data_IF_564140034295
#
_entry.id   IF_564140034295
#
_cell.length_a   1.000
_cell.length_b   1.000
_cell.length_c   1.000
_cell.angle_alpha   90.00
_cell.angle_beta   90.00
_cell.angle_gamma   90.00
#
_symmetry.space_group_name_H-M   'P 1'
#
loop_
_entity.id
_entity.type
_entity.pdbx_description
1 polymer ?
#
# COMPACT_ATOMS: atom_id res chain seq x y z
N UNK A 1 -29.87 3.51 -1.59
CA UNK A 1 -29.28 2.29 -1.37
C UNK A 1 -27.90 2.62 -2.15
N UNK A 2 -27.11 3.66 -2.38
CA UNK A 2 -26.57 4.28 -2.55
C UNK A 2 -25.21 4.56 -2.09
N UNK A 3 -25.60 4.74 -0.45
CA UNK A 3 -24.48 4.31 0.36
C UNK A 3 -23.38 2.96 0.57
N UNK A 4 -23.90 1.85 0.11
CA UNK A 4 -22.75 0.89 -0.60
C UNK A 4 -21.62 1.01 -1.67
N UNK A 5 -22.34 2.69 -2.72
CA UNK A 5 -21.60 2.55 -3.73
C UNK A 5 -20.70 3.91 -3.45
N UNK A 6 -21.04 5.03 -2.78
CA UNK A 6 -20.31 5.91 -2.77
C UNK A 6 -18.81 5.87 -2.03
N UNK A 7 -17.81 6.53 -2.92
CA UNK A 7 -16.49 6.41 -1.92
C UNK A 7 -15.89 8.14 -1.68
N UNK A 8 -17.20 8.92 -2.16
CA UNK A 8 -16.61 10.06 -2.40
C UNK A 8 -16.50 11.18 -1.35
N UNK A 9 -17.29 10.64 -0.58
CA UNK A 9 -17.98 11.51 0.91
C UNK A 9 -19.02 12.34 0.56
N UNK A 10 -19.83 11.96 -0.51
CA UNK A 10 -20.95 13.11 -0.92
C UNK A 10 -22.18 12.42 0.30
N UNK A 11 -21.84 11.26 0.97
CA UNK A 11 -23.01 10.97 1.87
C UNK A 11 -22.31 11.18 3.44
N UNK A 12 -23.43 10.92 4.44
CA UNK A 12 -22.68 10.85 5.39
C UNK A 12 -22.11 10.15 6.36
N UNK A 13 -22.23 8.66 5.95
CA UNK A 13 -22.14 7.59 5.89
C UNK A 13 -20.86 6.99 4.73
N UNK A 14 -19.77 5.92 5.16
CA UNK A 14 -19.31 4.84 3.81
C UNK A 14 -19.95 3.74 4.57
N UNK A 15 -19.86 3.04 3.20
CA UNK A 15 -19.37 1.15 4.00
C UNK A 15 -17.64 0.84 3.11
N UNK A 16 -17.12 0.33 4.67
CA UNK A 16 -16.11 -0.17 3.51
C UNK A 16 -16.61 -2.13 3.41
N UNK A 17 -16.01 -2.17 2.20
CA UNK A 17 -16.44 -4.15 1.61
C UNK A 17 -15.60 -4.86 2.26
N UNK A 18 -14.33 -4.81 2.35
CA UNK A 18 -13.46 -5.67 2.85
C UNK A 18 -13.99 -6.11 4.27
N UNK A 19 -13.88 -5.06 5.37
CA UNK A 19 -13.84 -4.94 6.48
C UNK A 19 -15.66 -5.14 6.97
N UNK A 20 -16.45 -4.59 6.43
CA UNK A 20 -17.69 -4.65 6.20
C UNK A 20 -18.17 -3.74 7.34
N UNK A 21 -17.33 -2.66 7.22
CA UNK A 21 -17.79 -1.76 8.73
C UNK A 21 -18.53 -0.83 7.74
N UNK A 22 -19.36 -0.08 8.70
CA UNK A 22 -20.41 1.18 8.14
C UNK A 22 -19.51 2.18 9.27
N UNK A 23 -19.45 3.20 8.98
CA UNK A 23 -18.69 4.40 9.49
C UNK A 23 -19.39 6.00 9.26
N UNK A 24 -19.90 6.52 10.44
CA UNK A 24 -20.16 7.96 9.97
C UNK A 24 -19.30 8.66 10.16
N UNK A 25 -19.35 9.69 8.98
CA UNK A 25 -18.72 10.42 8.50
C UNK A 25 -18.84 11.84 9.24
N UNK A 26 -17.70 12.58 9.95
CA UNK A 26 -17.48 14.02 10.21
C UNK A 26 -17.36 15.30 8.77
N UNK A 27 -17.96 16.43 9.35
CA UNK A 27 -17.51 17.10 7.88
C UNK A 27 -16.41 17.33 7.78
N UNK A 28 -15.09 17.68 8.31
CA UNK A 28 -13.95 17.00 8.12
C UNK A 28 -13.86 15.92 7.30
N UNK A 29 -13.97 14.98 7.45
CA UNK A 29 -14.01 13.54 6.78
C UNK A 29 -14.71 13.68 5.33
N UNK A 30 -15.80 14.07 5.46
CA UNK A 30 -16.30 14.51 4.38
C UNK A 30 -15.44 15.60 3.41
N UNK A 31 -15.07 16.74 3.70
CA UNK A 31 -14.53 17.75 3.23
C UNK A 31 -13.17 16.61 2.67
N UNK A 32 -12.34 16.28 3.13
CA UNK A 32 -10.84 15.39 2.78
C UNK A 32 -11.35 14.17 2.00
N UNK A 33 -12.14 14.06 1.82
CA UNK A 33 -12.52 13.00 1.41
C UNK A 33 -12.58 13.27 -0.71
N UNK A 34 -13.43 14.88 -0.45
CA UNK A 34 -13.55 15.35 -1.86
C UNK A 34 -12.12 16.35 -2.19
N UNK A 35 -11.72 16.26 -1.37
CA UNK A 35 -10.05 17.43 -1.51
C UNK A 35 -9.60 16.35 -3.04
N UNK A 36 -8.79 17.18 -3.58
CA UNK A 36 -7.75 16.95 -4.85
C UNK A 36 -6.93 15.15 -4.55
N UNK A 37 -6.30 15.53 -3.33
CA UNK A 37 -5.49 14.78 -3.07
C UNK A 37 -5.94 13.21 -2.98
N UNK A 38 -7.10 13.64 -1.93
CA UNK A 38 -7.40 12.38 -2.09
C UNK A 38 -8.06 11.40 -2.45
N UNK A 39 -9.10 12.13 -3.42
CA UNK A 39 -9.92 11.92 -4.38
C UNK A 39 -8.89 11.16 -5.46
N UNK A 40 -7.76 11.61 -5.75
CA UNK A 40 -6.40 10.93 -6.77
C UNK A 40 -6.33 9.98 -6.26
N UNK A 41 -6.16 8.97 -5.35
CA UNK A 41 -5.94 7.74 -5.22
C UNK A 41 -6.88 6.70 -5.24
N UNK A 42 -7.74 7.54 -5.91
CA UNK A 42 -9.16 6.38 -6.53
C UNK A 42 -8.29 5.86 -7.95
N UNK A 43 -7.40 6.89 -8.35
CA UNK A 43 -6.79 6.36 -9.82
C UNK A 43 -5.68 6.49 -9.89
N UNK A 44 -4.92 5.69 -8.42
CA UNK A 44 -3.64 5.11 -8.27
C UNK A 44 -4.05 3.81 -7.88
N UNK A 45 -3.33 2.87 -8.79
CA UNK A 45 -3.50 1.15 -8.46
C UNK A 45 -1.77 1.21 -6.95
N UNK A 46 -2.87 0.31 -5.72
CA UNK A 46 -1.98 0.53 -4.80
C UNK A 46 -0.77 -1.05 -5.14
N UNK A 47 -1.07 -1.95 -5.81
CA UNK A 47 0.16 -2.84 -6.27
C UNK A 47 0.83 -2.47 -7.89
N UNK A 48 0.81 -1.18 -8.30
CA UNK A 48 1.85 -0.45 -8.94
C UNK A 48 1.63 -1.09 -10.10
N UNK A 49 2.42 -1.76 -10.75
CA UNK A 49 2.28 -2.23 -12.36
C UNK A 49 2.06 -4.05 -12.16
N UNK A 50 1.66 -4.47 -10.57
CA UNK A 50 1.49 -6.22 -10.95
C UNK A 50 -0.08 -6.30 -11.08
N UNK A 51 -0.88 -5.31 -11.54
CA UNK A 51 -2.40 -5.60 -11.83
C UNK A 51 -2.79 -6.13 -13.19
N UNK A 52 -1.25 -5.93 -14.17
CA UNK A 52 -0.98 -6.25 -15.37
C UNK A 52 -1.24 -7.77 -15.34
N UNK A 53 -0.75 -8.66 -14.50
CA UNK A 53 -0.59 -10.37 -14.78
C UNK A 53 -1.22 -10.86 -13.93
N UNK A 54 -1.59 -10.02 -12.76
CA UNK A 54 -2.19 -10.45 -11.34
C UNK A 54 -3.66 -10.23 -11.10
N UNK A 55 -4.41 -10.41 -10.04
CA UNK A 55 -5.45 -10.20 -9.49
C UNK A 55 -5.00 -8.25 -8.74
N UNK A 56 -4.21 -7.79 -8.34
CA UNK A 56 -3.96 -7.07 -7.40
C UNK A 56 -4.06 -5.53 -8.31
N UNK A 57 -5.62 -5.39 -8.11
CA UNK A 57 -5.99 -4.58 -9.28
C UNK A 57 -7.01 -3.31 -8.12
N UNK A 58 -6.70 -3.26 -6.80
CA UNK A 58 -7.16 -2.45 -5.70
C UNK A 58 -6.34 -1.00 -6.02
N UNK A 59 -7.37 -0.08 -5.74
CA UNK A 59 -6.71 1.31 -6.17
C UNK A 59 -6.19 1.79 -4.49
N UNK A 60 -4.88 2.81 -4.25
CA UNK A 60 -5.14 3.34 -2.81
C UNK A 60 -6.27 4.15 -2.02
N UNK A 61 -7.08 4.62 -2.62
CA UNK A 61 -8.40 5.13 -1.81
C UNK A 61 -8.94 3.99 -1.54
N UNK A 62 -8.79 2.79 -1.88
CA UNK A 62 -9.46 1.29 -1.22
C UNK A 62 -8.92 1.13 -0.22
N UNK A 63 -7.57 1.02 -0.59
CA UNK A 63 -6.62 0.81 1.00
C UNK A 63 -6.86 1.61 1.69
N UNK A 64 -6.43 3.00 1.56
CA UNK A 64 -6.85 4.14 2.49
C UNK A 64 -8.25 4.01 3.13
N UNK A 65 -9.24 3.95 2.48
CA UNK A 65 -10.69 3.51 3.21
C UNK A 65 -10.78 2.79 3.83
N UNK A 66 -9.98 1.67 3.85
CA UNK A 66 -9.40 0.29 4.50
C UNK A 66 -8.93 0.70 5.99
N UNK A 67 -7.98 1.31 6.19
CA UNK A 67 -7.59 1.86 6.89
C UNK A 67 -8.00 2.93 8.16
N UNK A 68 -8.73 3.61 7.05
CA UNK A 68 -9.54 4.52 7.70
C UNK A 68 -10.77 4.25 8.51
N UNK A 69 -11.50 2.69 8.22
CA UNK A 69 -12.72 2.08 8.64
C UNK A 69 -11.88 1.38 9.90
N UNK A 70 -10.75 0.73 9.73
CA UNK A 70 -10.30 0.09 10.91
C UNK A 70 -9.92 1.21 12.30
N UNK A 71 -9.78 2.13 11.63
CA UNK A 71 -9.35 3.23 12.68
C UNK A 71 -10.79 4.22 13.21
N UNK A 72 -11.22 4.19 12.39
CA UNK A 72 -12.79 4.32 13.25
C UNK A 72 -13.89 3.64 13.84
N UNK A 73 -13.30 2.02 13.46
CA UNK A 73 -13.77 1.05 14.39
C UNK A 73 -12.98 0.99 16.12
N UNK A 74 -11.83 1.17 16.04
CA UNK A 74 -11.04 1.27 17.20
C UNK A 74 -10.89 2.31 18.03
N UNK A 75 -10.77 3.19 17.15
CA UNK A 75 -10.26 4.82 18.02
C UNK A 75 -11.48 5.88 17.61
N UNK A 76 -13.00 5.11 17.54
CA UNK A 76 -14.01 6.19 16.93
C UNK A 76 -13.93 7.58 17.33
N UNK A 77 -13.42 8.40 18.33
CA UNK A 77 -13.56 9.76 18.96
C UNK A 77 -11.94 10.36 18.48
N UNK A 78 -10.87 9.44 17.89
CA UNK A 78 -9.80 10.02 17.61
C UNK A 78 -9.77 10.68 16.42
N UNK A 79 -10.47 12.42 16.03
CA UNK A 79 -10.83 12.43 14.48
C UNK A 79 -9.21 13.13 14.27
N UNK A 80 -7.56 13.20 14.86
CA UNK A 80 -6.86 13.47 14.38
C UNK A 80 -6.47 12.11 14.01
N UNK A 81 -6.52 11.18 14.59
CA UNK A 81 -6.03 9.62 13.79
C UNK A 81 -6.87 9.22 13.12
N UNK A 82 -8.05 9.47 12.66
CA UNK A 82 -8.38 9.37 11.33
C UNK A 82 -8.95 10.03 10.13
N UNK A 83 -8.34 11.42 10.51
CA UNK A 83 -7.70 12.51 9.48
C UNK A 83 -6.30 11.69 8.69
N UNK A 84 -5.25 11.00 10.02
CA UNK A 84 -4.42 10.56 9.84
C UNK A 84 -4.54 9.54 8.33
N UNK A 85 -5.33 8.84 8.86
CA UNK A 85 -5.63 7.58 8.28
C UNK A 85 -6.04 7.96 7.03
N UNK A 86 -7.27 8.60 6.79
CA UNK A 86 -7.05 9.11 5.24
C UNK A 86 -6.39 10.02 4.62
N UNK A 87 -5.36 10.51 5.03
CA UNK A 87 -4.12 11.19 4.71
C UNK A 87 -2.88 10.33 4.21
N UNK A 88 -2.61 9.07 4.84
CA UNK A 88 -1.16 8.81 5.04
C UNK A 88 -0.72 8.68 3.65
N UNK A 89 -1.12 8.05 2.69
CA UNK A 89 -1.05 7.91 1.30
C UNK A 89 -1.15 8.68 -0.10
N UNK A 90 -1.33 9.92 0.38
CA UNK A 90 -1.67 10.80 -0.55
C UNK A 90 -0.54 11.24 -1.38
N UNK A 91 0.61 11.07 -0.70
CA UNK A 91 2.19 11.46 -1.48
C UNK A 91 2.48 10.39 -2.47
N UNK A 92 1.55 9.20 -2.72
CA UNK A 92 2.44 8.37 -3.48
C UNK A 92 2.36 8.88 -4.79
N UNK A 93 3.34 8.34 -5.65
CA UNK A 93 3.10 8.48 -6.87
C UNK A 93 2.27 7.34 -8.16
N UNK A 94 1.80 7.61 -9.16
CA UNK A 94 1.21 6.95 -10.03
C UNK A 94 2.14 4.97 -10.12
N UNK A 95 1.11 4.47 -9.99
CA UNK A 95 2.01 3.13 -9.91
C UNK A 95 2.54 3.01 -8.45
N UNK A 96 2.32 3.69 -7.82
CA UNK A 96 2.77 3.34 -6.38
C UNK A 96 4.55 3.07 -5.94
N UNK A 97 5.06 1.91 -5.23
CA UNK A 97 6.11 1.86 -5.34
C UNK A 97 6.51 1.49 -6.32
N UNK A 98 6.36 1.01 -7.78
CA UNK A 98 6.95 0.77 -8.94
C UNK A 98 7.82 1.81 -9.13
N UNK A 99 7.48 2.98 -9.07
CA UNK A 99 8.31 4.17 -9.30
C UNK A 99 9.10 4.91 -8.56
N UNK A 100 9.51 4.47 -6.62
CA UNK A 100 9.79 5.18 -5.92
C UNK A 100 11.20 5.01 -6.15
N UNK A 101 11.58 4.01 -6.98
CA UNK A 101 13.44 3.72 -6.72
C UNK A 101 13.74 4.34 -8.04
N UNK A 102 12.83 5.51 -9.01
CA UNK A 102 12.87 6.30 -9.68
C UNK A 102 13.40 8.12 -9.15
N UNK A 103 14.83 8.35 -9.47
CA UNK A 103 15.45 9.49 -9.03
C UNK A 103 14.55 10.48 -8.62
N UNK A 104 14.68 11.66 -7.04
CA UNK A 104 13.87 12.58 -7.21
C UNK A 104 12.62 12.05 -6.81
N UNK A 105 11.93 10.57 -6.51
CA UNK A 105 10.51 10.00 -6.34
C UNK A 105 10.59 9.78 -4.61
N UNK A 106 10.35 10.51 -3.97
CA UNK A 106 9.84 10.45 -2.28
C UNK A 106 8.62 10.65 -1.95
N UNK A 107 7.85 9.76 -2.08
CA UNK A 107 6.67 9.50 -1.29
C UNK A 107 6.08 10.41 0.05
N UNK A 108 7.12 9.92 1.19
CA UNK A 108 7.19 10.60 2.43
C UNK A 108 6.79 12.02 2.54
N UNK A 109 7.79 12.45 1.51
CA UNK A 109 8.15 14.23 1.26
C UNK A 109 7.43 14.44 0.93
N UNK A 110 6.82 13.96 -0.61
CA UNK A 110 5.09 14.14 -0.95
C UNK A 110 4.19 14.41 -0.06
N UNK A 111 3.91 12.95 0.75
CA UNK A 111 2.90 13.35 1.90
C UNK A 111 2.93 14.41 2.42
N UNK A 112 3.97 14.41 3.76
CA UNK A 112 4.38 15.80 4.24
C UNK A 112 4.19 17.26 3.00
N UNK A 113 4.41 17.45 2.21
CA UNK A 113 3.82 18.50 1.38
C UNK A 113 2.27 18.72 1.36
N UNK A 114 2.06 17.54 1.06
CA UNK A 114 0.61 17.57 0.68
C UNK A 114 -0.53 17.59 1.99
N UNK A 115 -0.08 17.16 2.98
CA UNK A 115 -0.79 17.26 4.03
C UNK A 115 -0.36 19.03 4.52
N UNK A 116 0.47 19.55 4.59
CA UNK A 116 0.68 20.98 4.92
C UNK A 116 0.01 21.86 3.71
N UNK A 117 -0.51 21.33 2.72
CA UNK A 117 -1.00 22.20 1.26
C UNK A 117 -2.18 22.93 2.01
N UNK A 118 -2.32 23.99 1.37
CA UNK A 118 -3.64 25.18 1.67
C UNK A 118 -5.20 24.42 1.77
N UNK A 119 -5.12 23.63 1.10
CA UNK A 119 -6.19 22.81 0.67
C UNK A 119 -6.77 21.75 2.51
N UNK A 120 -5.47 21.42 2.38
CA UNK A 120 -5.81 20.59 3.51
C UNK A 120 -5.74 21.27 5.08
N UNK A 121 -4.70 21.60 5.41
CA UNK A 121 -4.42 23.03 6.31
C UNK A 121 -6.50 23.22 6.78
N UNK A 122 -7.00 24.10 5.70
CA UNK A 122 -8.15 24.58 5.49
C UNK A 122 -8.65 23.44 5.86
N UNK A 123 -8.79 22.57 5.71
CA UNK A 123 -9.86 21.57 5.87
C UNK A 123 -9.83 21.62 7.27
N UNK A 124 -8.67 20.79 7.50
CA UNK A 124 -8.32 20.61 9.06
C UNK A 124 -8.37 21.60 10.15
N UNK A 125 -8.08 23.08 9.57
CA UNK A 125 -8.51 24.17 10.59
C UNK A 125 -9.90 24.41 11.01
N UNK A 126 -10.70 24.03 10.11
CA UNK A 126 -12.00 24.20 10.15
C UNK A 126 -12.66 22.90 11.14
N UNK A 127 -11.92 22.37 11.76
CA UNK A 127 -12.30 21.03 12.87
C UNK A 127 -11.55 21.11 14.10
N UNK A 128 -10.94 21.87 14.11
CA UNK A 128 -9.84 22.49 15.11
C UNK A 128 -8.36 20.81 15.23
N UNK A 129 -8.01 20.62 14.19
CA UNK A 129 -7.30 19.61 13.82
C UNK A 129 -6.21 20.38 13.78
N UNK A 130 -5.05 20.28 14.28
CA UNK A 130 -3.52 20.97 13.63
C UNK A 130 -2.60 19.52 12.65
N UNK A 131 -2.68 20.22 11.78
CA UNK A 131 -1.36 19.64 10.59
C UNK A 131 -0.56 18.62 11.44
N UNK A 132 0.35 19.38 12.03
CA UNK A 132 1.43 19.06 12.96
C UNK A 132 1.05 17.85 13.42
N UNK A 133 0.10 17.47 13.94
CA UNK A 133 -0.67 15.98 14.70
C UNK A 133 -0.58 15.32 14.38
N UNK A 134 -1.52 15.92 13.06
CA UNK A 134 -1.87 14.65 11.66
C UNK A 134 -0.30 14.02 11.05
N UNK A 135 0.44 14.59 11.07
CA UNK A 135 1.86 14.09 10.80
C UNK A 135 2.39 13.31 11.24
N UNK A 136 2.02 14.08 12.61
CA UNK A 136 2.98 12.93 13.97
C UNK A 136 1.88 11.82 13.82
N UNK A 137 1.53 11.14 13.45
CA UNK A 137 0.48 9.80 13.39
C UNK A 137 1.05 9.49 12.37
N UNK A 138 0.93 10.00 10.86
CA UNK A 138 1.33 9.31 9.65
C UNK A 138 2.91 8.69 9.54
N UNK A 139 3.90 9.45 10.04
CA UNK A 139 5.03 9.14 10.25
C UNK A 139 5.24 8.46 11.35
N UNK A 140 4.75 8.13 12.90
CA UNK A 140 4.79 7.64 13.47
C UNK A 140 5.78 7.84 14.55
N UNK A 141 5.94 8.75 15.08
CA UNK A 141 6.51 9.93 15.87
C UNK A 141 5.55 9.75 17.01
N UNK A 142 4.22 10.14 16.42
CA UNK A 142 3.01 9.33 17.70
C UNK A 142 2.86 8.06 17.64
N UNK A 143 2.94 7.00 18.25
CA UNK A 143 2.46 5.39 18.13
C UNK A 143 1.20 5.50 18.01
N UNK A 144 0.27 5.17 16.79
CA UNK A 144 -1.30 4.46 17.05
C UNK A 144 -1.38 3.46 16.32
N UNK A 145 -2.25 3.11 15.94
CA UNK A 145 -3.16 2.29 15.13
C UNK A 145 -2.44 2.03 13.82
N UNK A 146 -2.16 3.58 13.13
CA UNK A 146 -1.88 3.73 11.90
C UNK A 146 -0.80 3.31 11.60
N UNK A 147 0.04 3.62 12.08
CA UNK A 147 2.14 3.87 11.90
C UNK A 147 2.65 3.53 13.43
N UNK A 148 3.44 2.90 13.63
CA UNK A 148 4.27 2.88 15.01
C UNK A 148 5.82 2.57 14.55
N UNK A 149 6.87 3.11 14.78
CA UNK A 149 8.38 2.77 14.71
C UNK A 149 9.27 1.30 15.50
N UNK A 150 8.13 0.59 16.08
CA UNK A 150 8.89 -0.36 16.68
C UNK A 150 8.31 -1.97 16.33
N UNK A 151 8.33 -1.70 14.79
CA UNK A 151 8.13 -3.10 13.96
C UNK A 151 7.37 -4.15 13.95
N UNK A 152 6.23 -3.56 15.11
CA UNK A 152 4.96 -4.48 15.21
C UNK A 152 3.89 -3.80 14.09
N UNK A 153 2.95 -5.38 13.74
CA UNK A 153 1.84 -4.92 13.35
C UNK A 153 1.26 -2.98 13.48
N UNK A 154 0.73 -2.91 11.94
CA UNK A 154 -0.51 -1.74 12.53
C UNK A 154 -1.06 -1.72 10.95
N UNK A 155 -2.43 -1.29 10.85
CA UNK A 155 -3.16 -0.63 10.57
C UNK A 155 -3.08 -1.02 8.85
N UNK A 156 -2.38 0.04 8.13
CA UNK A 156 -1.22 0.07 7.14
C UNK A 156 -1.29 -0.80 6.70
N UNK A 157 -0.16 -2.02 7.26
CA UNK A 157 -0.06 -3.11 6.43
C UNK A 157 -0.76 -3.99 7.12
N UNK A 158 -1.90 -4.04 7.73
CA UNK A 158 -2.82 -4.94 8.14
C UNK A 158 -3.71 -4.84 7.41
N UNK A 159 -4.38 -3.87 6.49
CA UNK A 159 -5.43 -3.37 5.45
C UNK A 159 -5.02 -4.43 4.18
N UNK A 160 -3.42 -3.95 3.75
CA UNK A 160 -2.49 -3.84 2.66
C UNK A 160 -2.37 -5.84 2.81
N UNK A 161 -1.86 -6.62 3.27
CA UNK A 161 -1.98 -7.91 3.08
C UNK A 161 -3.50 -8.71 3.66
N UNK A 162 -4.62 -7.97 4.13
CA UNK A 162 -5.49 -8.81 4.36
C UNK A 162 -6.63 -8.20 2.56
N UNK A 163 -6.37 -7.28 2.04
CA UNK A 163 -6.79 -6.86 0.57
C UNK A 163 -6.03 -7.79 -0.08
N UNK A 164 -4.78 -7.50 -0.47
CA UNK A 164 -4.25 -8.46 -1.31
C UNK A 164 -4.55 -9.85 -1.38
N UNK A 165 -5.07 -10.74 0.02
CA UNK A 165 -5.03 -11.92 0.11
C UNK A 165 -6.85 -11.86 -0.29
N UNK A 166 -7.20 -10.88 -0.05
CA UNK A 166 -9.28 -10.81 -0.47
C UNK A 166 -8.94 -10.81 -1.64
N UNK A 167 -8.41 -10.21 -2.80
CA UNK A 167 -8.62 -9.90 -4.15
C UNK A 167 -7.96 -11.02 -4.99
N UNK A 168 -6.76 -11.84 -4.33
CA UNK A 168 -5.75 -12.68 -4.62
C UNK A 168 -6.58 -14.32 -4.19
N UNK A 169 -7.42 -14.34 -3.34
CA UNK A 169 -8.20 -15.27 -3.38
C UNK A 169 -7.58 -16.39 -2.79
N UNK A 170 -7.07 -15.99 -1.75
CA UNK A 170 -6.09 -17.04 -1.01
C UNK A 170 -6.69 -16.39 0.74
N UNK A 171 -7.40 -15.49 1.00
CA UNK A 171 -7.52 -15.02 2.39
C UNK A 171 -8.62 -16.05 2.99
N UNK A 172 -7.99 -16.91 4.33
CA UNK A 172 -8.35 -18.64 4.83
C UNK A 172 -9.47 -18.08 5.94
N UNK A 173 -9.09 -16.93 6.25
CA UNK A 173 -9.88 -16.41 7.72
C UNK A 173 -10.88 -15.13 7.17
N UNK A 174 -12.44 -15.06 7.33
CA UNK A 174 -13.24 -14.27 6.68
C UNK A 174 -13.14 -12.85 7.71
N UNK A 175 -12.97 -11.84 6.85
CA UNK A 175 -12.84 -10.80 7.92
C UNK A 175 -13.75 -10.30 8.98
N UNK A 176 -14.77 -10.49 8.94
CA UNK A 176 -15.13 -10.78 10.12
C UNK A 176 -14.79 -11.27 11.13
N UNK A 177 -14.74 -12.95 11.38
CA UNK A 177 -14.04 -13.15 11.77
C UNK A 177 -12.73 -12.62 12.85
N UNK A 178 -11.85 -12.25 11.33
CA UNK A 178 -10.65 -11.59 11.91
C UNK A 178 -11.08 -10.64 12.70
N UNK A 179 -11.84 -9.59 12.12
CA UNK A 179 -12.29 -8.58 13.66
C UNK A 179 -12.40 -8.83 14.94
N UNK A 180 -13.41 -9.50 14.58
CA UNK A 180 -13.63 -10.27 16.23
C UNK A 180 -12.67 -10.89 16.84
N UNK A 181 -11.79 -11.82 16.61
CA UNK A 181 -10.44 -12.05 17.22
C UNK A 181 -9.36 -11.07 17.16
N UNK A 182 -9.63 -9.32 16.91
CA UNK A 182 -8.67 -8.42 17.14
C UNK A 182 -9.34 -7.65 18.36
N UNK A 183 -8.05 -7.17 18.97
CA UNK A 183 -8.55 -6.11 19.87
C UNK A 183 -7.26 -5.02 19.67
N UNK A 184 -8.07 -3.92 20.35
CA UNK A 184 -6.65 -2.64 20.39
C UNK A 184 -6.83 -2.02 21.86
N UNK A 185 -5.16 -2.59 21.87
CA UNK A 185 -4.72 -1.88 23.29
C UNK A 185 -3.54 -1.31 23.15
N UNK A 186 -2.64 -0.35 24.31
CA UNK A 186 -1.75 0.40 24.22
C UNK A 186 -1.29 0.81 22.60
N UNK A 187 -2.52 1.52 21.83
CA UNK A 187 -1.33 1.41 20.48
C UNK A 187 -1.12 0.21 19.62
N UNK A 188 -1.50 -0.79 19.86
CA UNK A 188 -1.30 -1.88 18.86
C UNK A 188 -2.19 -2.98 18.83
N UNK A 189 -2.60 -3.46 17.67
CA UNK A 189 -3.47 -4.74 17.36
C UNK A 189 -2.78 -5.24 18.33
N UNK A 190 -3.77 -6.37 18.61
CA UNK A 190 -3.64 -7.92 19.58
C UNK A 190 -4.53 -9.02 18.90
N UNK A 191 -4.47 -10.00 18.32
CA UNK A 191 -5.36 -11.04 17.62
C UNK A 191 -5.19 -12.28 19.00
N UNK A 192 -5.86 -13.06 18.83
CA UNK A 192 -6.29 -14.76 19.43
C UNK A 192 -5.00 -14.90 18.43
N UNK A 193 -4.45 -16.07 19.38
CA UNK A 193 -3.43 -17.21 18.97
C UNK A 193 -3.22 -17.65 17.35
N UNK A 194 -5.03 -17.72 17.21
CA UNK A 194 -4.92 -18.81 15.67
C UNK A 194 -5.14 -17.51 14.73
N UNK A 195 -6.05 -16.40 15.34
CA UNK A 195 -6.07 -15.45 14.01
C UNK A 195 -4.72 -14.61 13.92
N UNK A 196 -3.69 -14.36 14.92
CA UNK A 196 -2.73 -14.33 14.84
C UNK A 196 -1.65 -14.81 13.69
N UNK A 197 -1.72 -16.21 13.89
CA UNK A 197 -0.92 -17.27 13.10
C UNK A 197 -1.34 -17.15 11.43
N UNK A 198 -2.50 -16.98 11.99
CA UNK A 198 -3.28 -16.88 9.72
C UNK A 198 -2.91 -15.53 10.04
N UNK A 199 -2.69 -14.10 10.39
CA UNK A 199 -2.12 -13.11 9.97
C UNK A 199 -0.88 -13.01 9.59
N UNK A 200 0.18 -13.71 10.49
CA UNK A 200 1.64 -14.26 10.10
C UNK A 200 1.61 -14.79 8.70
N UNK A 201 0.85 -15.64 8.21
CA UNK A 201 0.74 -16.42 7.06
C UNK A 201 0.57 -15.45 5.55
N UNK A 202 -0.37 -14.15 5.94
CA UNK A 202 -0.11 -13.40 5.73
C UNK A 202 0.77 -12.60 5.01
N UNK A 203 1.53 -11.88 5.70
CA UNK A 203 2.68 -11.59 5.58
C UNK A 203 3.67 -12.82 4.96
N UNK A 204 3.50 -13.97 4.99
CA UNK A 204 4.68 -14.54 3.98
C UNK A 204 4.27 -14.69 3.11
N UNK A 205 2.95 -14.69 2.74
CA UNK A 205 2.69 -14.81 1.06
C UNK A 205 3.18 -13.65 0.62
N UNK A 206 2.65 -12.15 1.08
CA UNK A 206 3.10 -11.40 0.52
C UNK A 206 4.75 -10.74 0.39
N UNK A 207 5.39 -11.69 1.00
CA UNK A 207 6.55 -10.95 1.05
C UNK A 207 7.32 -12.48 -0.11
N UNK A 208 6.54 -13.19 -0.47
CA UNK A 208 6.43 -14.45 -1.88
C UNK A 208 6.34 -13.53 -2.67
N UNK A 209 4.99 -12.63 -2.76
CA UNK A 209 4.58 -12.40 -3.78
C UNK A 209 5.20 -10.96 -4.51
N UNK A 210 6.18 -10.08 -3.29
CA UNK A 210 6.77 -9.20 -3.77
C UNK A 210 7.55 -9.74 -4.69
N UNK A 211 8.43 -10.69 -3.92
CA UNK A 211 9.91 -11.70 -4.56
C UNK A 211 9.71 -12.33 -5.84
N UNK A 212 7.95 -12.57 -6.00
CA UNK A 212 7.55 -13.10 -7.52
C UNK A 212 7.66 -12.90 -8.76
N UNK A 213 8.44 -13.65 -9.78
CA UNK A 213 8.34 -13.28 -11.14
C UNK A 213 6.94 -11.91 -11.63
N UNK A 214 5.89 -13.17 -10.96
CA UNK A 214 5.07 -11.83 -11.74
C UNK A 214 4.76 -10.62 -10.93
N UNK A 215 5.05 -10.10 -9.81
CA UNK A 215 5.53 -8.53 -9.34
C UNK A 215 6.72 -8.26 -10.20
N UNK A 216 7.98 -9.02 -9.98
CA UNK A 216 9.12 -8.19 -10.19
C UNK A 216 9.37 -8.12 -11.53
N UNK A 217 8.64 -8.78 -12.59
CA UNK A 217 8.83 -8.52 -13.88
C UNK A 217 8.44 -7.21 -14.54
N UNK A 218 6.83 -7.22 -14.36
CA UNK A 218 6.09 -6.17 -14.70
C UNK A 218 6.19 -4.71 -14.30
N UNK A 219 6.61 -5.04 -12.88
CA UNK A 219 6.94 -3.59 -12.10
C UNK A 219 8.38 -3.01 -12.67
N UNK A 220 9.74 -3.90 -13.30
CA UNK A 220 10.71 -3.70 -13.47
C UNK A 220 10.77 -3.20 -15.28
N UNK A 221 9.51 -3.84 -15.75
CA UNK A 221 9.61 -3.11 -17.20
C UNK A 221 9.01 -1.79 -16.77
N UNK A 222 7.68 -1.41 -16.20
CA UNK A 222 7.10 -0.39 -16.45
C UNK A 222 8.12 0.87 -15.77
N UNK A 223 9.06 0.53 -14.58
CA UNK A 223 9.69 1.23 -14.15
C UNK A 223 11.06 1.93 -14.70
N UNK A 224 10.98 0.93 -16.15
CA UNK A 224 11.93 1.38 -17.23
C UNK A 224 11.23 2.69 -18.49
N UNK A 225 10.41 2.14 -18.12
CA UNK A 225 9.63 3.10 -19.32
C UNK A 225 9.07 4.04 -18.95
N UNK A 226 8.56 3.96 -17.62
CA UNK A 226 8.67 5.49 -17.23
C UNK A 226 10.08 6.57 -16.88
N UNK A 227 10.96 5.74 -16.55
CA UNK A 227 12.35 6.05 -16.61
C UNK A 227 12.88 7.02 -17.69
N UNK A 228 12.11 6.34 -19.07
CA UNK A 228 12.55 6.84 -20.33
C UNK A 228 11.90 8.20 -20.56
N UNK A 229 10.50 8.10 -19.87
CA UNK A 229 10.08 9.44 -19.87
C UNK A 229 10.35 10.55 -18.99
N UNK A 230 11.15 10.24 -18.04
CA UNK A 230 11.72 11.28 -16.93
C UNK A 230 13.25 11.53 -18.09
N UNK A 231 13.56 10.34 -18.33
CA UNK A 231 15.08 11.25 -18.70
C UNK A 231 15.23 11.81 -19.99
N UNK A 232 13.95 11.68 -20.54
CA UNK A 232 13.56 13.20 -21.90
C UNK A 232 13.03 14.31 -21.61
N UNK A 233 12.39 14.81 -19.93
CA UNK A 233 12.29 15.57 -19.82
C UNK A 233 10.34 15.72 -19.59
N UNK A 234 10.14 14.54 -20.68
CA UNK A 234 8.18 14.77 -20.78
C UNK A 234 7.38 14.16 -19.44
N UNK A 235 8.42 13.67 -18.32
CA UNK A 235 7.68 13.87 -17.08
C UNK A 235 8.83 14.59 -16.05
N UNK A 236 8.59 15.68 -15.47
CA UNK A 236 9.31 15.99 -14.39
C UNK A 236 8.98 15.44 -13.19
N UNK A 237 9.74 14.74 -12.44
CA UNK A 237 9.56 14.03 -11.37
C UNK A 237 8.78 14.71 -9.92
N UNK A 238 8.92 16.07 -10.02
CA UNK A 238 8.08 16.87 -8.92
C UNK A 238 6.76 17.00 -9.69
N UNK A 239 6.07 16.67 -10.72
CA UNK A 239 5.20 16.52 -11.19
C UNK A 239 4.24 15.33 -10.83
N UNK A 240 5.15 14.03 -10.59
CA UNK A 240 4.15 12.81 -9.81
C UNK A 240 2.83 12.63 -8.97
N UNK A 241 3.05 13.83 -8.09
CA UNK A 241 1.87 13.90 -6.56
C UNK A 241 0.88 14.27 -7.06
N UNK A 242 1.00 14.80 -8.52
CA UNK A 242 -0.71 15.21 -9.00
C UNK A 242 -1.06 14.53 -10.17
N UNK A 243 0.05 13.75 -10.75
CA UNK A 243 -0.33 12.54 -12.04
C UNK A 243 -1.24 11.56 -11.47
N UNK A 244 -1.97 10.94 -12.12
CA UNK A 244 -2.49 9.56 -11.91
C UNK A 244 -2.06 8.32 -12.72
N UNK A 245 -2.31 7.05 -12.20
CA UNK A 245 -1.86 6.17 -13.70
C UNK A 245 -2.12 6.35 -15.08
N UNK A 246 -3.21 6.89 -15.75
CA UNK A 246 -3.50 7.26 -16.87
C UNK A 246 -2.86 8.55 -17.60
N UNK A 247 -2.48 8.92 -16.61
CA UNK A 247 -1.67 10.04 -17.21
C UNK A 247 0.09 9.44 -17.60
N UNK A 248 0.35 8.60 -16.97
CA UNK A 248 1.81 7.80 -16.91
C UNK A 248 1.30 7.11 -18.43
N UNK A 249 0.24 6.11 -18.48
CA UNK A 249 -0.38 5.53 -19.39
C UNK A 249 -0.23 5.81 -21.07
N UNK A 250 -1.36 7.56 -20.77
CA UNK A 250 -1.22 8.17 -22.06
C UNK A 250 0.16 8.29 -22.41
N UNK A 251 1.36 9.18 -22.15
CA UNK A 251 2.42 9.69 -22.41
C UNK A 251 2.98 8.29 -22.62
N UNK A 252 2.97 7.30 -22.08
CA UNK A 252 3.71 5.68 -22.66
C UNK A 252 3.07 5.60 -23.88
N UNK A 253 1.94 5.85 -23.86
CA UNK A 253 1.11 5.31 -25.58
C UNK A 253 1.78 6.66 -26.81
N UNK A 254 2.41 7.92 -25.98
CA UNK A 254 2.01 8.74 -26.89
C UNK A 254 3.76 8.56 -27.37
N UNK A 255 4.48 8.59 -26.60
CA UNK A 255 5.54 8.59 -27.35
C UNK A 255 6.34 7.39 -27.76
N UNK A 256 7.12 7.37 -28.74
CA UNK A 256 7.45 6.96 -30.17
C UNK A 256 8.81 5.62 -29.34
N UNK A 257 9.36 6.48 -28.52
CA UNK A 257 10.50 5.16 -27.45
C UNK A 257 9.88 4.46 -26.62
N UNK A 258 8.22 4.87 -26.14
CA UNK A 258 8.03 3.53 -25.24
C UNK A 258 6.66 3.11 -25.30
N UNK A 259 6.10 3.31 -26.69
CA UNK A 259 4.55 3.18 -27.36
C UNK A 259 4.80 1.49 -27.48
N UNK A 260 5.74 0.51 -28.43
CA UNK A 260 5.43 -0.62 -28.54
C UNK A 260 6.15 -1.75 -27.39
N UNK A 261 6.92 -1.17 -26.50
CA UNK A 261 7.83 -1.94 -25.58
C UNK A 261 6.08 -1.59 -24.31
N UNK A 262 5.33 -0.70 -24.13
CA UNK A 262 4.63 -0.54 -22.86
C UNK A 262 3.52 -1.50 -23.96
N UNK A 263 2.70 -1.65 -25.26
CA UNK A 263 1.87 -2.56 -25.49
C UNK A 263 1.96 -3.86 -25.10
N UNK A 264 4.23 -4.33 -25.92
CA UNK A 264 4.23 -5.74 -25.58
C UNK A 264 4.31 -6.15 -24.03
N UNK A 265 4.12 -4.78 -23.11
CA UNK A 265 3.73 -4.72 -21.13
C UNK A 265 2.44 -5.40 -21.00
N UNK A 266 1.42 -4.64 -21.78
CA UNK A 266 0.01 -4.79 -21.61
C UNK A 266 -0.24 -6.26 -22.30
N UNK A 267 -0.03 -6.62 -23.19
CA UNK A 267 -0.63 -7.73 -24.15
C UNK A 267 0.31 -9.02 -24.15
N UNK A 268 1.48 -8.72 -23.48
CA UNK A 268 2.61 -9.91 -23.70
C UNK A 268 3.05 -9.88 -22.75
N UNK A 269 2.78 -9.48 -21.25
CA UNK A 269 3.62 -10.27 -19.94
C UNK A 269 4.19 -11.36 -19.43
N UNK A 270 3.16 -12.21 -20.35
CA UNK A 270 3.42 -13.82 -20.00
C UNK A 270 5.17 -14.49 -20.65
N UNK A 271 5.84 -13.37 -21.39
CA UNK A 271 7.19 -13.36 -22.20
C UNK A 271 8.37 -12.97 -21.29
N UNK A 272 7.85 -12.34 -20.53
CA UNK A 272 8.73 -11.35 -19.39
C UNK A 272 9.43 -13.02 -18.64
N UNK A 273 10.94 -12.91 -18.59
CA UNK A 273 11.69 -13.38 -17.62
C UNK A 273 12.15 -12.72 -16.37
N UNK A 274 12.04 -13.28 -15.48
CA UNK A 274 12.98 -13.16 -14.01
C UNK A 274 13.83 -14.24 -13.65
N UNK A 275 15.09 -13.84 -13.39
CA UNK A 275 15.89 -14.69 -12.34
C UNK A 275 17.20 -13.90 -11.71
N UNK A 276 17.56 -14.84 -10.90
CA UNK A 276 18.79 -14.21 -9.98
C UNK A 276 19.86 -14.60 -10.50
N UNK A 277 20.02 -15.26 -11.56
CA UNK A 277 21.21 -15.56 -12.76
C UNK A 277 21.61 -14.13 -13.17
N UNK A 278 22.81 -13.70 -13.31
CA UNK A 278 22.65 -12.40 -14.65
C UNK A 278 23.18 -13.48 -16.08
N UNK A 279 22.27 -12.56 -16.40
CA UNK A 279 21.96 -13.53 -18.18
C UNK A 279 23.65 -12.68 -19.03
N UNK A 280 23.77 -13.72 -19.81
CA UNK A 280 25.21 -12.84 -20.67
C UNK A 280 25.20 -11.92 -21.69
N UNK A 281 23.65 -11.32 -22.05
CA UNK A 281 23.05 -10.41 -22.61
C UNK A 281 22.45 -8.81 -22.07
N UNK A 282 22.07 -8.01 -22.30
CA UNK A 282 21.87 -6.54 -21.75
C UNK A 282 20.31 -7.35 -21.22
N UNK A 283 20.10 -6.81 -20.34
CA UNK A 283 18.82 -7.14 -19.23
C UNK A 283 18.54 -5.66 -18.35
N UNK A 284 17.29 -5.91 -17.89
CA UNK A 284 16.84 -5.15 -16.71
C UNK A 284 17.33 -5.22 -15.57
N UNK A 285 17.33 -4.40 -14.37
CA UNK A 285 17.96 -4.78 -13.10
C UNK A 285 16.72 -4.17 -12.52
N UNK A 286 16.29 -5.58 -11.37
CA UNK A 286 15.27 -4.62 -9.99
C UNK A 286 15.64 -5.27 -9.03
N UNK A 287 15.74 -4.59 -7.98
CA UNK A 287 17.00 -4.67 -6.32
C UNK A 287 15.29 -4.96 -5.58
N UNK A 288 15.16 -6.47 -5.14
CA UNK A 288 14.43 -6.23 -3.83
C UNK A 288 15.04 -5.66 -2.49
N UNK A 289 15.30 -4.82 -2.22
CA UNK A 289 15.86 -4.45 -0.96
C UNK A 289 15.34 -4.53 0.49
N UNK A 290 13.91 -4.44 0.46
CA UNK A 290 13.29 -4.90 1.94
C UNK A 290 12.09 -5.49 1.86
N UNK A 291 11.58 -6.58 2.71
CA UNK A 291 10.66 -7.04 2.66
C UNK A 291 9.92 -6.40 4.17
N UNK A 292 8.15 -6.47 4.20
CA UNK A 292 7.87 -5.77 5.46
C UNK A 292 7.15 -6.95 5.92
N UNK A 293 8.24 -7.25 7.24
CA UNK A 293 7.79 -8.22 8.44
C UNK A 293 7.19 -7.91 9.53
N UNK A 294 6.19 -7.11 9.86
CA UNK A 294 5.90 -6.53 10.91
C UNK A 294 4.46 -7.24 11.63
N UNK A 295 5.69 -7.78 12.55
CA UNK A 295 5.24 -9.24 13.62
C UNK A 295 3.42 -8.81 13.99
N UNK A 296 2.70 -9.55 13.82
CA UNK A 296 1.40 -9.45 15.00
C UNK A 296 1.42 -9.65 16.68
N UNK A 297 0.83 -9.23 17.14
CA UNK A 297 1.10 -8.87 18.68
C UNK A 297 -0.47 -9.91 19.00
N UNK A 298 -0.22 -11.22 19.96
CA UNK A 298 -1.38 -11.94 20.57
C UNK A 298 -2.18 -11.41 21.71
N UNK A 299 -2.91 -11.43 21.83
CA UNK A 299 -3.99 -11.13 23.28
C UNK A 299 -2.33 -11.54 24.65
N UNK A 300 -2.71 -10.49 25.17
CA UNK A 300 -1.36 -10.68 26.26
C UNK A 300 0.02 -9.57 25.92
N UNK A 301 0.19 -9.20 24.71
CA UNK A 301 1.13 -8.08 24.33
C UNK A 301 2.52 -9.27 23.72
N UNK A 302 2.37 -10.31 23.65
CA UNK A 302 3.17 -11.06 23.38
C UNK A 302 3.73 -11.11 21.82
N UNK A 303 4.82 -11.09 21.68
CA UNK A 303 4.63 -11.24 19.57
C UNK A 303 4.39 -12.66 19.44
N UNK A 304 3.85 -12.71 18.28
CA UNK A 304 3.47 -14.30 18.14
C UNK A 304 4.98 -14.95 17.45
N UNK A 305 5.93 -14.76 17.11
CA UNK A 305 7.19 -15.08 17.02
C UNK A 305 8.00 -15.59 18.13
N UNK A 306 7.28 -15.19 19.52
CA UNK A 306 7.81 -15.72 20.75
C UNK A 306 6.71 -16.36 21.67
N UNK A 307 5.49 -16.50 20.47
CA UNK A 307 4.64 -17.49 21.73
C UNK A 307 5.14 -18.76 22.19
N UNK A 308 5.65 -19.92 21.30
CA UNK A 308 6.53 -20.54 21.99
C UNK A 308 7.62 -21.02 21.31
N UNK A 309 8.75 -21.96 21.43
CA UNK A 309 9.87 -22.15 20.88
C UNK A 309 9.83 -22.69 19.79
N UNK A 310 8.98 -24.11 19.76
CA UNK A 310 8.55 -24.55 18.41
C UNK A 310 8.29 -23.52 17.33
N UNK A 311 7.34 -23.23 17.66
CA UNK A 311 6.54 -21.91 16.86
C UNK A 311 7.42 -20.78 16.44
N UNK A 312 8.58 -20.15 17.03
CA UNK A 312 9.53 -19.82 17.14
C UNK A 312 10.41 -19.80 16.30
N UNK A 313 10.97 -20.89 16.34
CA UNK A 313 12.11 -21.66 15.25
C UNK A 313 11.12 -22.16 14.23
N UNK A 314 9.99 -21.97 13.41
CA UNK A 314 9.55 -22.34 12.36
C UNK A 314 9.28 -21.03 11.82
N UNK A 315 8.83 -19.81 12.26
CA UNK A 315 9.01 -18.41 12.17
C UNK A 315 10.09 -18.02 11.97
N UNK A 316 11.69 -18.31 12.48
CA UNK A 316 12.76 -18.27 12.48
C UNK A 316 13.46 -18.74 10.89
N UNK A 317 12.89 -20.31 10.68
CA UNK A 317 13.12 -21.01 9.70
C UNK A 317 12.85 -20.28 7.92
N UNK A 318 11.36 -19.23 8.41
CA UNK A 318 10.25 -19.03 7.49
C UNK A 318 11.02 -17.98 6.69
N UNK A 319 11.20 -16.88 8.13
CA UNK A 319 12.10 -15.61 8.27
C UNK A 319 13.55 -15.55 7.01
N UNK A 320 14.41 -16.43 7.48
CA UNK A 320 15.66 -16.82 6.58
C UNK A 320 15.65 -17.18 5.37
N UNK A 321 14.64 -18.21 5.11
CA UNK A 321 14.00 -18.91 3.48
C UNK A 321 13.48 -17.04 2.73
N UNK A 322 12.65 -16.03 3.18
CA UNK A 322 12.12 -14.90 2.81
C UNK A 322 13.61 -13.97 2.66
N UNK A 323 14.23 -14.06 3.56
CA UNK A 323 15.11 -12.74 3.57
C UNK A 323 16.42 -13.47 2.68
N UNK A 324 16.60 -15.06 2.10
CA UNK A 324 16.99 -15.32 0.80
C UNK A 324 16.57 -14.51 -0.66
N UNK A 325 15.04 -14.47 -0.57
CA UNK A 325 14.74 -13.97 -1.67
C UNK A 325 15.28 -12.10 -1.83
N UNK A 326 15.56 -11.47 -0.32
CA UNK A 326 16.28 -10.14 -1.18
C UNK A 326 17.64 -9.99 -2.07
N UNK A 327 17.73 -9.24 -2.94
CA UNK A 327 19.02 -8.85 -3.77
C UNK A 327 18.12 -8.41 -5.46
N UNK A 328 19.25 -8.92 -6.39
CA UNK A 328 19.54 -8.27 -7.17
C UNK A 328 18.63 -9.45 -7.89
N UNK A 329 17.30 -8.65 -9.39
CA UNK A 329 17.09 -9.72 -9.90
C UNK A 329 17.05 -9.28 -11.41
N UNK A 330 17.20 -9.94 -12.34
CA UNK A 330 17.27 -9.51 -13.62
C UNK A 330 16.19 -9.80 -15.07
N UNK A 331 15.63 -8.94 -15.48
CA UNK A 331 14.27 -8.74 -16.34
C UNK A 331 14.51 -8.81 -17.73
N UNK A 332 13.93 -9.52 -18.46
CA UNK A 332 14.36 -9.30 -20.16
C UNK A 332 12.58 -10.01 -20.79
N UNK A 333 12.31 -9.78 -22.27
CA UNK A 333 11.54 -10.25 -22.48
C UNK A 333 12.25 -11.41 -23.40
N UNK A 334 11.23 -12.85 -23.28
CA UNK A 334 11.68 -13.64 -23.95
C UNK A 334 11.74 -13.63 -25.86
N UNK A 335 12.29 -14.06 -26.34
CA UNK A 335 12.52 -13.54 -28.04
C UNK A 335 11.41 -14.36 -28.69
#
# INVERSE_FOLDING_TARGET
MDFRLRLDGALDEIYEPLWKLRIQLTDEEKALLRSKKVRRLHYIRHGGASFINTHHTYSRLQHTLGVFALTAHFEPDNRTLRAAALLHDIGHAPFSHTLESLPGVDHHEWTREAVFSQEIVDILARANIHTTDVMDYIDGSKRSLLRNKDGILHADHLDSWVRSAFVGGYLTITTGELLEAMSYRNGSLQFTLEAGKQVTELIWEEARMHASPANIGVNAIMRKLAGRLIHKDEIEAAKLPAMTDTHIEQLLCSDPDTREEYEQLLMESWRIRVSREKPSFPVETAVLSKLYLAMPLIQGGVVITEYSDEYSQDCLATINQLTELLGTYYVWWEC
#
